data_IF_103911095815
#
_entry.id   IF_103911095815
#
_cell.length_a   1.000
_cell.length_b   1.000
_cell.length_c   1.000
_cell.angle_alpha   90.00
_cell.angle_beta   90.00
_cell.angle_gamma   90.00
#
_symmetry.space_group_name_H-M   'P 1'
#
loop_
_entity.id
_entity.type
_entity.pdbx_description
1 polymer ?
#
# COMPACT_ATOMS: atom_id res chain seq x y z
N UNK A 1 -19.29 0.17 5.52
CA UNK A 1 -18.37 -0.54 4.26
C UNK A 1 -17.73 -1.28 4.62
N UNK A 2 -17.45 -3.22 4.41
CA UNK A 2 -16.41 -3.82 4.44
C UNK A 2 -15.34 -3.73 3.53
N UNK A 3 -14.28 -3.45 3.81
CA UNK A 3 -13.14 -3.69 2.68
C UNK A 3 -12.50 -5.21 2.41
N UNK A 4 -12.78 -5.65 1.35
CA UNK A 4 -12.63 -6.91 1.03
C UNK A 4 -13.29 -8.04 1.98
N UNK A 5 -14.67 -7.93 1.73
CA UNK A 5 -15.62 -9.70 1.72
C UNK A 5 -15.07 -10.64 1.32
N UNK A 6 -14.79 -11.51 0.87
CA UNK A 6 -14.16 -12.67 -0.01
C UNK A 6 -13.34 -13.95 1.02
N UNK A 7 -13.55 -14.69 0.27
CA UNK A 7 -13.15 -15.95 1.17
C UNK A 7 -11.27 -16.27 0.51
N UNK A 8 -10.42 -15.98 1.16
CA UNK A 8 -9.08 -15.96 0.83
C UNK A 8 -8.94 -16.94 -0.60
N UNK A 9 -9.53 -17.90 -0.79
CA UNK A 9 -9.95 -18.80 -2.20
C UNK A 9 -10.81 -18.54 -3.59
N UNK A 10 -11.32 -16.95 -3.05
CA UNK A 10 -12.13 -16.08 -3.82
C UNK A 10 -11.58 -15.15 -4.64
N UNK A 11 -10.36 -14.29 -3.98
CA UNK A 11 -9.91 -13.63 -4.40
C UNK A 11 -9.05 -13.76 -5.70
N UNK A 12 -8.80 -12.87 -6.55
CA UNK A 12 -8.13 -13.03 -7.76
C UNK A 12 -6.60 -12.60 -7.52
N UNK A 13 -5.84 -13.75 -7.06
CA UNK A 13 -4.23 -13.60 -6.91
C UNK A 13 -3.61 -14.09 -8.30
N UNK A 14 -2.70 -12.61 -8.18
CA UNK A 14 -1.51 -12.83 -8.92
C UNK A 14 -0.97 -13.93 -8.32
N UNK A 15 0.44 -14.53 -9.48
CA UNK A 15 1.38 -15.28 -9.49
C UNK A 15 2.37 -14.67 -8.39
N UNK A 16 2.15 -13.50 -8.81
CA UNK A 16 3.60 -12.31 -8.49
C UNK A 16 2.65 -10.81 -7.81
N UNK A 17 2.93 -10.66 -6.91
CA UNK A 17 2.88 -9.25 -6.25
C UNK A 17 4.15 -8.04 -6.09
N UNK A 18 4.63 -7.51 -7.40
CA UNK A 18 5.11 -6.26 -6.71
C UNK A 18 4.62 -5.10 -5.58
N UNK A 19 6.24 -4.90 -4.92
CA UNK A 19 5.98 -4.19 -3.49
C UNK A 19 6.22 -2.66 -4.14
N UNK A 20 6.17 -1.70 -3.76
CA UNK A 20 6.51 -0.26 -3.83
C UNK A 20 6.63 0.13 -3.01
N UNK A 21 7.67 1.52 -2.55
CA UNK A 21 7.48 2.33 -1.76
C UNK A 21 7.91 3.80 -1.98
N UNK A 22 7.20 4.70 -2.42
CA UNK A 22 6.92 5.96 -3.18
C UNK A 22 6.87 5.66 -4.32
N UNK A 23 6.22 4.79 -5.14
CA UNK A 23 6.98 4.72 -6.48
C UNK A 23 8.10 3.74 -6.58
N UNK A 24 9.01 3.55 -5.92
CA UNK A 24 10.11 2.79 -6.43
C UNK A 24 9.80 1.51 -5.83
N UNK A 25 10.60 0.71 -6.92
CA UNK A 25 9.66 -0.91 -6.19
C UNK A 25 11.03 -1.52 -5.53
N UNK A 26 10.20 -2.26 -4.16
CA UNK A 26 11.37 -2.74 -3.03
C UNK A 26 11.18 -3.73 -3.18
N UNK A 27 10.62 -4.76 -3.91
CA UNK A 27 10.42 -5.81 -3.38
C UNK A 27 8.97 -6.83 -4.64
N UNK A 28 9.53 -8.06 -4.63
CA UNK A 28 7.99 -8.75 -5.23
C UNK A 28 8.03 -9.97 -4.66
N UNK A 29 7.12 -10.63 -4.35
CA UNK A 29 6.00 -11.59 -3.94
C UNK A 29 5.44 -12.93 -5.01
N UNK A 30 6.14 -13.69 -4.84
CA UNK A 30 6.02 -14.88 -5.96
C UNK A 30 4.88 -16.12 -5.57
N UNK A 31 5.47 -15.94 -3.85
CA UNK A 31 4.24 -16.79 -3.56
C UNK A 31 2.75 -16.55 -2.33
N UNK A 32 1.70 -15.95 -3.74
CA UNK A 32 0.90 -15.03 -2.73
C UNK A 32 0.10 -15.76 -1.58
N UNK A 33 -0.01 -16.94 -1.44
CA UNK A 33 -0.80 -17.87 -0.69
C UNK A 33 0.13 -18.14 0.70
N UNK A 34 1.34 -18.19 0.35
CA UNK A 34 2.14 -17.94 1.60
C UNK A 34 2.23 -16.98 2.43
N UNK A 35 2.39 -15.93 1.59
CA UNK A 35 2.41 -14.18 1.64
C UNK A 35 1.38 -13.71 2.38
N UNK A 36 0.08 -14.30 2.17
CA UNK A 36 -1.54 -14.46 3.02
C UNK A 36 -1.18 -14.33 4.20
N UNK A 37 -0.57 -15.67 4.74
CA UNK A 37 -0.51 -16.17 6.05
C UNK A 37 0.76 -16.06 6.63
N UNK A 38 1.40 -15.56 5.83
CA UNK A 38 2.86 -14.50 6.89
C UNK A 38 2.96 -13.30 6.50
N UNK A 39 2.86 -12.53 7.32
CA UNK A 39 2.75 -10.79 7.16
C UNK A 39 4.03 -10.32 7.56
N UNK A 40 5.00 -11.35 8.00
CA UNK A 40 6.69 -10.51 7.73
C UNK A 40 6.76 -10.73 6.37
N UNK A 41 6.55 -11.06 4.98
CA UNK A 41 6.23 -11.24 4.36
C UNK A 41 5.83 -9.63 3.35
N UNK A 42 4.92 -8.98 3.89
CA UNK A 42 4.89 -7.20 3.72
C UNK A 42 5.84 -5.99 4.02
N UNK A 43 6.43 -6.99 5.20
CA UNK A 43 7.52 -5.76 5.68
C UNK A 43 8.94 -5.99 4.41
N UNK A 44 9.27 -4.45 4.12
CA UNK A 44 10.45 -4.87 3.74
C UNK A 44 11.14 -2.98 3.73
N UNK A 45 12.46 -3.15 3.31
CA UNK A 45 13.28 -1.88 2.90
C UNK A 45 14.51 -2.47 1.61
N UNK A 46 14.81 -1.70 0.77
CA UNK A 46 15.71 -1.47 0.24
C UNK A 46 17.36 -1.48 1.06
N UNK A 47 18.26 -2.20 0.33
CA UNK A 47 19.33 -2.60 0.97
C UNK A 47 20.15 -1.30 0.77
N UNK A 48 20.04 -0.34 2.13
CA UNK A 48 20.48 1.04 2.46
C UNK A 48 19.69 2.16 2.60
N UNK A 49 18.06 1.65 2.81
CA UNK A 49 17.23 2.44 3.71
C UNK A 49 17.05 2.39 5.25
N UNK A 50 17.59 3.52 5.88
CA UNK A 50 17.16 3.70 7.14
C UNK A 50 15.98 3.66 7.58
N UNK A 51 14.92 4.23 6.40
CA UNK A 51 13.30 4.30 6.65
C UNK A 51 12.89 5.14 5.23
N UNK A 52 11.49 5.56 5.32
CA UNK A 52 10.96 6.33 4.44
C UNK A 52 9.64 6.92 5.00
N UNK A 53 9.47 8.12 4.30
CA UNK A 53 9.11 9.21 5.47
C UNK A 53 9.24 8.87 7.05
N UNK A 54 8.17 8.91 7.64
CA UNK A 54 7.78 8.85 9.43
C UNK A 54 8.00 7.62 9.53
N UNK A 55 8.27 6.36 8.61
CA UNK A 55 8.67 5.06 9.03
C UNK A 55 9.86 4.42 9.05
N UNK A 56 10.45 3.65 9.95
CA UNK A 56 11.65 2.77 10.23
C UNK A 56 11.97 1.47 9.60
N UNK A 57 12.82 1.24 9.26
CA UNK A 57 12.97 0.21 8.42
C UNK A 57 13.00 -1.13 9.41
N UNK A 58 12.09 -2.22 9.20
CA UNK A 58 11.53 -2.65 8.04
C UNK A 58 10.15 -2.17 7.49
N UNK A 59 9.49 -1.41 6.66
CA UNK A 59 8.27 -1.31 6.69
C UNK A 59 7.19 -2.03 6.56
N UNK A 60 6.16 -2.11 7.43
CA UNK A 60 4.67 -2.63 6.64
C UNK A 60 4.03 -2.10 6.07
N UNK A 61 3.92 -2.44 4.91
CA UNK A 61 2.82 -2.02 3.63
C UNK A 61 1.28 -1.49 4.18
N UNK A 62 0.72 -2.73 4.94
CA UNK A 62 -0.37 -2.75 5.35
C UNK A 62 -0.62 -1.77 6.78
N UNK A 63 0.45 -1.48 7.32
CA UNK A 63 0.63 -1.32 8.59
C UNK A 63 0.23 -0.04 8.70
N UNK A 64 -0.64 1.07 7.94
CA UNK A 64 -1.23 2.16 7.62
C UNK A 64 -2.60 1.63 7.72
N UNK A 65 -3.12 1.08 7.20
CA UNK A 65 -4.66 0.28 7.35
C UNK A 65 -4.76 0.41 9.17
N UNK A 66 -3.69 -0.86 9.77
CA UNK A 66 -4.08 -1.02 10.79
C UNK A 66 -4.17 0.27 11.85
N UNK A 67 -2.89 0.86 11.70
CA UNK A 67 -2.82 2.44 12.19
C UNK A 67 -4.29 2.73 12.63
N UNK A 68 -4.43 3.70 11.48
CA UNK A 68 -6.41 3.99 11.12
C UNK A 68 -7.04 3.14 11.90
N UNK A 69 -7.16 1.98 11.69
CA UNK A 69 -8.49 1.72 12.28
C UNK A 69 -8.37 1.49 13.93
N UNK A 70 -7.18 1.01 14.45
CA UNK A 70 -6.77 1.81 15.87
C UNK A 70 -6.85 3.10 16.56
N UNK A 71 -6.73 4.24 15.38
CA UNK A 71 -7.18 5.67 15.65
C UNK A 71 -8.64 5.86 15.08
N UNK A 72 -9.51 5.01 14.96
CA UNK A 72 -10.90 5.15 14.35
C UNK A 72 -10.70 6.38 13.28
N UNK A 73 -9.66 6.38 12.38
CA UNK A 73 -9.74 7.15 10.99
C UNK A 73 -10.40 6.26 9.90
N UNK A 74 -11.31 7.11 9.12
CA UNK A 74 -12.03 6.30 8.08
C UNK A 74 -11.33 6.36 7.03
N UNK A 75 -11.16 5.46 6.19
CA UNK A 75 -10.38 5.10 5.12
C UNK A 75 -11.86 5.38 3.89
N UNK A 76 -11.37 5.76 2.99
CA UNK A 76 -12.22 5.76 1.67
C UNK A 76 -11.10 5.41 0.59
N UNK A 77 -11.31 5.12 -0.90
CA UNK A 77 -11.10 4.42 -2.17
C UNK A 77 -11.54 5.46 -3.13
N UNK A 78 -9.94 5.88 -3.29
CA UNK A 78 -10.01 7.03 -4.49
C UNK A 78 -9.60 5.59 -6.21
N UNK A 79 -9.96 6.63 -7.52
CA UNK A 79 -10.00 5.71 -8.32
C UNK A 79 -8.44 6.20 -8.92
N UNK A 80 -7.68 7.82 -8.88
CA UNK A 80 -6.39 7.87 -9.02
C UNK A 80 -5.37 8.29 -7.80
N UNK A 81 -4.27 8.28 -8.19
CA UNK A 81 -3.33 8.74 -7.51
C UNK A 81 -3.18 10.04 -7.18
N UNK A 82 -3.21 10.54 -5.68
CA UNK A 82 -3.34 11.83 -5.53
C UNK A 82 -1.60 12.41 -4.65
N UNK A 83 -1.77 13.65 -4.17
CA UNK A 83 -0.41 13.87 -3.47
C UNK A 83 -0.48 13.38 -2.19
N UNK A 84 0.20 12.60 -1.55
CA UNK A 84 0.17 12.90 0.39
C UNK A 84 0.57 14.04 0.80
N UNK A 85 0.14 14.23 1.54
CA UNK A 85 0.41 15.65 2.58
C UNK A 85 1.49 15.52 4.14
N UNK A 86 2.57 16.40 3.00
CA UNK A 86 4.25 15.89 4.06
C UNK A 86 4.56 14.80 3.69
N UNK A 87 4.80 14.78 2.17
CA UNK A 87 5.22 12.95 1.55
C UNK A 87 6.44 14.11 1.03
N UNK A 88 7.34 12.87 0.74
CA UNK A 88 8.79 12.84 -0.29
C UNK A 88 8.08 12.91 -1.88
N UNK A 89 8.64 13.65 -2.40
CA UNK A 89 8.18 13.17 -3.69
C UNK A 89 8.66 11.52 -4.50
N UNK A 90 7.06 11.14 -4.84
CA UNK A 90 7.08 9.85 -5.41
C UNK A 90 8.09 10.00 -6.10
N UNK A 91 8.86 8.28 -6.47
CA UNK A 91 10.05 8.44 -7.96
C UNK A 91 9.31 7.09 -8.25
N UNK A 92 9.37 7.80 -9.56
CA UNK A 92 8.63 6.55 -9.97
C UNK A 92 7.79 6.48 -11.00
N UNK A 93 7.31 5.39 -11.99
CA UNK A 93 6.14 5.66 -12.72
C UNK A 93 4.95 5.28 -11.92
N UNK A 94 3.43 5.92 -12.51
CA UNK A 94 2.29 4.95 -12.29
C UNK A 94 2.38 3.65 -12.45
N UNK A 95 1.91 2.62 -12.17
CA UNK A 95 1.87 1.37 -12.33
C UNK A 95 0.79 0.90 -13.20
N UNK A 96 0.75 0.23 -14.34
CA UNK A 96 0.27 0.48 -15.22
C UNK A 96 -1.27 -0.76 -15.00
N UNK A 97 -1.97 -0.69 -15.16
CA UNK A 97 -3.84 -1.37 -14.68
C UNK A 97 -4.78 -0.34 -13.50
N UNK A 98 -5.99 -1.42 -13.25
CA UNK A 98 -6.62 -0.64 -12.51
C UNK A 98 -6.60 -0.22 -10.93
N UNK A 99 -6.53 0.78 -10.65
CA UNK A 99 -5.88 1.65 -9.78
C UNK A 99 -7.22 1.64 -8.63
N UNK A 100 -6.70 0.97 -7.42
CA UNK A 100 -8.01 1.66 -6.57
C UNK A 100 -6.55 1.91 -5.56
N UNK A 101 -6.70 3.26 -4.96
CA UNK A 101 -6.15 4.12 -3.40
C UNK A 101 -6.97 4.09 -2.08
N UNK A 102 -6.17 3.49 -1.24
CA UNK A 102 -6.65 3.63 -0.52
C UNK A 102 -6.07 4.87 0.90
N UNK A 103 -6.79 5.84 1.25
CA UNK A 103 -6.18 6.90 1.74
C UNK A 103 -7.29 6.93 2.80
N UNK A 104 -6.80 7.72 4.34
CA UNK A 104 -7.98 8.33 4.98
C UNK A 104 -8.88 9.41 4.33
N UNK A 105 -9.80 9.65 5.19
CA UNK A 105 -10.61 10.35 4.74
C UNK A 105 -10.09 11.83 4.70
N UNK A 106 -10.55 12.90 3.57
CA UNK A 106 -9.56 14.35 3.05
C UNK A 106 -9.96 14.93 4.54
N UNK A 107 -10.83 14.85 5.06
CA UNK A 107 -11.05 15.94 6.11
C UNK A 107 -9.95 15.28 8.08
N UNK A 108 -9.68 14.28 7.55
CA UNK A 108 -8.33 13.60 8.77
C UNK A 108 -7.28 13.46 8.27
N UNK A 109 -6.77 14.15 6.58
CA UNK A 109 -5.43 14.28 6.98
C UNK A 109 -4.76 15.10 6.81
N UNK A 110 -3.47 14.71 7.80
CA UNK A 110 -2.62 15.82 8.48
C UNK A 110 -1.18 14.99 7.86
N UNK A 111 -0.06 16.02 8.29
CA UNK A 111 1.78 15.31 8.43
C UNK A 111 1.48 13.84 9.18
N UNK A 112 0.70 13.49 9.88
CA UNK A 112 0.95 12.29 10.89
C UNK A 112 0.03 11.49 10.25
N UNK A 113 -0.90 11.39 9.31
CA UNK A 113 -2.36 10.57 9.60
C UNK A 113 -2.15 10.05 8.07
N UNK A 114 -1.69 11.24 7.04
CA UNK A 114 -2.10 11.09 5.86
C UNK A 114 -1.21 9.67 4.63
N UNK A 115 -1.75 9.05 4.36
CA UNK A 115 -0.83 8.24 3.21
C UNK A 115 -1.68 7.67 2.03
N UNK A 116 -1.33 7.13 1.51
CA UNK A 116 -1.78 6.17 -0.11
C UNK A 116 -1.41 4.77 0.10
N UNK A 117 -2.29 4.16 -0.22
CA UNK A 117 -2.16 2.21 -0.50
C UNK A 117 -2.27 2.02 -1.51
N UNK A 118 -2.25 2.08 -2.74
CA UNK A 118 -2.33 1.98 -4.41
C UNK A 118 -2.16 0.56 -3.97
N UNK A 119 -3.57 -0.63 -4.60
CA UNK A 119 -3.87 -1.33 -4.99
C UNK A 119 -3.97 -1.54 -6.55
N UNK A 120 -3.16 -1.64 -7.50
CA UNK A 120 -3.10 -2.17 -8.70
C UNK A 120 -3.21 -3.30 -9.51
N UNK A 121 -4.49 -3.63 -10.35
CA UNK A 121 -5.31 -4.72 -10.82
C UNK A 121 -4.60 -4.82 -12.46
N UNK A 122 -4.40 -5.80 -13.16
CA UNK A 122 -4.58 -5.93 -14.36
C UNK A 122 -5.46 -5.50 -15.31
N UNK A 123 -6.09 -6.25 -16.28
CA UNK A 123 -7.26 -5.95 -16.82
C UNK A 123 -7.90 -7.47 -16.99
N UNK A 124 -7.05 -8.46 -16.06
CA UNK A 124 -8.55 -9.58 -15.55
C UNK A 124 -9.08 -9.44 -14.21
N UNK A 125 -8.55 -8.44 -13.59
CA UNK A 125 -8.79 -8.15 -12.70
C UNK A 125 -7.84 -9.01 -11.09
N UNK A 126 -6.61 -9.34 -11.58
CA UNK A 126 -5.86 -10.20 -10.23
C UNK A 126 -4.36 -8.88 -10.13
N UNK A 127 -4.89 -8.50 -9.16
CA UNK A 127 -3.51 -8.15 -7.82
C UNK A 127 -2.39 -8.18 -8.56
N UNK A 128 -1.70 -7.60 -9.29
CA UNK A 128 -0.35 -7.49 -9.47
C UNK A 128 1.14 -6.54 -8.62
N UNK A 129 0.39 -5.49 -8.27
CA UNK A 129 1.18 -4.04 -7.33
C UNK A 129 0.84 -3.51 -6.43
N UNK A 130 1.84 -3.60 -5.19
CA UNK A 130 1.10 -2.65 -4.23
C UNK A 130 2.19 -1.62 -3.97
N UNK A 131 2.05 -0.58 -3.35
CA UNK A 131 2.66 0.97 -3.73
C UNK A 131 2.24 1.69 -2.87
N UNK A 132 3.05 1.80 -1.79
CA UNK A 132 2.80 2.29 0.07
C UNK A 132 3.45 4.01 -0.62
N UNK A 133 2.70 5.08 -0.17
CA UNK A 133 3.36 6.21 -0.03
C UNK A 133 3.16 6.91 1.14
N UNK A 134 3.77 7.25 2.17
CA UNK A 134 3.58 8.00 3.74
C UNK A 134 4.14 9.49 3.37
N UNK A 135 3.34 9.68 4.53
CA UNK A 135 3.81 11.07 5.26
C UNK A 135 4.90 11.17 5.78
N UNK A 136 5.59 12.53 5.95
CA UNK A 136 6.76 12.67 7.30
C UNK A 136 5.87 14.16 7.71
N UNK A 137 6.36 14.21 8.73
CA UNK A 137 5.94 15.42 9.55
C UNK A 137 7.06 16.19 10.06
#
# INVERSE_FOLDING_TARGET
MAYARGQSASFPHAESVSMALGGTPVKAVDDIVAALSNRETWRTCPANWEGYAAASCPIDLLGPIVAARTNGFTLVLEPELGDVTCSPTRTGPVPPGRLVVIRPRPEMRTCASDFALALVADDHGLLHAVDLTLSAP
#
